data_IF_950404950074
#
_entry.id   IF_950404950074
#
_cell.length_a   1.000
_cell.length_b   1.000
_cell.length_c   1.000
_cell.angle_alpha   90.00
_cell.angle_beta   90.00
_cell.angle_gamma   90.00
#
_symmetry.space_group_name_H-M   'P 1'
#
loop_
_entity.id
_entity.type
_entity.pdbx_description
1 polymer ?
#
# COMPACT_ATOMS: atom_id res chain seq x y z
N UNK A 1 12.59 -17.31 -1.34
CA UNK A 1 14.33 -17.15 -1.51
C UNK A 1 15.35 -18.33 -1.42
N UNK A 2 14.79 -18.75 -0.09
CA UNK A 2 15.38 -19.73 -0.03
C UNK A 2 15.57 -21.63 -1.25
N UNK A 3 14.53 -21.37 -1.44
CA UNK A 3 13.94 -22.29 -2.12
C UNK A 3 14.46 -21.93 -3.82
N UNK A 4 14.78 -20.83 -4.21
CA UNK A 4 15.28 -20.74 -5.38
C UNK A 4 16.98 -20.54 -5.19
N UNK A 5 17.43 -20.61 -3.77
CA UNK A 5 18.94 -21.13 -3.93
C UNK A 5 19.69 -19.87 -3.86
N UNK A 6 18.95 -18.30 -3.89
CA UNK A 6 19.42 -17.05 -4.05
C UNK A 6 19.93 -16.51 -2.60
N UNK A 7 21.21 -16.26 -2.40
CA UNK A 7 21.84 -15.55 -1.74
C UNK A 7 21.79 -14.27 -1.04
N UNK A 8 21.68 -13.78 -2.64
CA UNK A 8 21.88 -12.01 -2.29
C UNK A 8 20.62 -11.46 -3.33
N UNK A 9 19.82 -10.64 -2.58
CA UNK A 9 18.92 -9.79 -3.62
C UNK A 9 19.10 -8.37 -3.86
N UNK A 10 18.94 -8.12 -4.47
CA UNK A 10 19.81 -6.67 -5.70
C UNK A 10 19.08 -5.41 -5.01
N UNK A 11 17.83 -5.40 -5.30
CA UNK A 11 16.70 -4.63 -4.93
C UNK A 11 15.42 -5.48 -4.50
N UNK A 12 14.89 -5.44 -3.03
CA UNK A 12 13.10 -5.62 -2.70
C UNK A 12 12.57 -4.13 -2.87
N UNK A 13 11.50 -4.36 -3.14
CA UNK A 13 10.65 -3.27 -3.45
C UNK A 13 8.79 -3.30 -3.58
N UNK A 14 8.36 -2.94 -3.27
CA UNK A 14 6.88 -2.71 -3.55
C UNK A 14 6.07 -1.77 -2.87
N UNK A 15 4.68 -1.50 -2.92
CA UNK A 15 3.96 -0.13 -2.57
C UNK A 15 2.77 -1.02 -1.50
N UNK A 16 2.61 -0.21 -0.82
CA UNK A 16 1.89 -0.40 0.64
C UNK A 16 1.89 -1.60 1.13
N UNK A 17 1.09 -2.37 1.37
CA UNK A 17 1.26 -3.80 1.42
C UNK A 17 2.60 -4.06 1.05
N UNK A 18 2.82 -4.52 -0.47
CA UNK A 18 4.00 -4.76 -0.36
C UNK A 18 5.44 -4.21 -0.04
N UNK A 19 5.13 -2.77 0.15
CA UNK A 19 6.05 -2.22 0.98
C UNK A 19 6.76 -2.55 2.22
N UNK A 20 5.22 -3.27 3.17
CA UNK A 20 5.81 -3.88 4.16
C UNK A 20 6.12 -4.80 4.57
N UNK A 21 5.98 -5.92 3.01
CA UNK A 21 6.56 -6.83 2.69
C UNK A 21 7.93 -6.84 2.44
N UNK A 22 7.83 -5.95 2.02
CA UNK A 22 9.68 -5.61 1.80
C UNK A 22 10.17 -4.83 2.47
N UNK A 23 9.71 -4.76 3.80
CA UNK A 23 10.62 -3.87 4.89
C UNK A 23 10.90 -5.13 5.46
N UNK A 24 9.80 -6.16 5.70
CA UNK A 24 9.81 -7.49 6.75
C UNK A 24 11.02 -8.54 5.91
N UNK A 25 11.07 -8.29 4.54
CA UNK A 25 11.99 -9.10 3.86
C UNK A 25 13.73 -8.57 4.28
N UNK A 26 13.41 -7.44 4.37
CA UNK A 26 14.60 -6.86 4.72
C UNK A 26 15.37 -7.14 6.11
N UNK A 27 14.38 -7.42 6.87
CA UNK A 27 14.32 -7.27 8.32
C UNK A 27 14.64 -8.86 8.71
N UNK A 28 14.35 -9.95 7.85
CA UNK A 28 14.00 -11.32 8.34
C UNK A 28 15.56 -12.05 8.32
N UNK A 29 16.74 -11.48 7.96
CA UNK A 29 17.66 -12.18 7.53
C UNK A 29 17.75 -13.25 6.57
N UNK A 30 18.63 -14.06 6.59
CA UNK A 30 18.69 -15.34 5.90
C UNK A 30 19.35 -15.16 4.62
N UNK A 31 18.86 -14.09 3.87
CA UNK A 31 18.81 -13.72 2.31
C UNK A 31 19.83 -12.23 2.68
N UNK A 32 20.63 -12.25 2.04
CA UNK A 32 21.37 -10.56 1.88
C UNK A 32 20.29 -9.63 1.13
N UNK A 33 19.44 -8.53 1.82
CA UNK A 33 19.16 -7.54 0.85
C UNK A 33 20.21 -6.40 0.73
N UNK A 34 20.26 -6.09 -0.47
CA UNK A 34 21.17 -5.03 -0.95
C UNK A 34 20.70 -3.39 -0.68
N UNK A 35 19.48 -3.28 -1.15
CA UNK A 35 18.82 -2.39 -1.12
C UNK A 35 17.50 -2.61 -1.10
N UNK A 36 16.24 -1.69 -0.51
CA UNK A 36 15.01 -1.13 -0.52
C UNK A 36 14.40 -0.35 -1.09
N UNK A 37 13.05 -0.25 -1.38
CA UNK A 37 12.19 0.58 -2.41
C UNK A 37 11.20 0.13 -1.77
N UNK A 38 10.53 1.02 -0.58
CA UNK A 38 9.33 1.02 -0.26
C UNK A 38 8.54 2.09 -0.22
N UNK A 39 7.31 2.04 -1.02
CA UNK A 39 6.58 2.91 -1.31
C UNK A 39 5.30 3.11 -1.31
N UNK A 40 4.83 4.12 -0.32
CA UNK A 40 3.89 4.75 0.80
C UNK A 40 3.17 3.62 1.40
N UNK A 41 4.22 3.22 2.43
CA UNK A 41 3.99 2.63 3.56
C UNK A 41 4.52 2.95 4.44
N UNK A 42 4.29 2.02 5.96
CA UNK A 42 4.64 2.58 7.44
C UNK A 42 5.73 1.68 8.02
N UNK A 43 6.31 2.32 8.80
CA UNK A 43 6.98 0.89 9.84
C UNK A 43 5.92 0.63 10.42
N UNK A 44 4.76 0.64 11.24
CA UNK A 44 3.42 -0.27 11.90
C UNK A 44 2.56 0.54 11.17
N UNK A 45 1.31 -0.17 11.06
CA UNK A 45 -0.05 0.04 10.51
C UNK A 45 -0.90 1.75 11.98
N UNK A 46 -1.22 2.71 11.30
CA UNK A 46 -1.48 3.58 12.40
C UNK A 46 -3.03 3.37 12.64
N UNK A 47 -3.28 3.54 13.53
CA UNK A 47 -4.81 3.62 14.12
C UNK A 47 -6.00 4.30 12.75
N UNK A 48 -5.56 4.63 11.75
CA UNK A 48 -6.50 5.05 10.71
C UNK A 48 -6.41 4.38 9.72
N UNK A 49 -5.00 3.14 9.29
CA UNK A 49 -5.50 2.44 8.64
C UNK A 49 -6.44 1.06 9.29
N UNK A 50 -6.13 0.71 10.91
CA UNK A 50 -7.02 -0.23 11.49
C UNK A 50 -8.40 0.21 11.09
N UNK A 51 -8.88 1.52 11.45
CA UNK A 51 -9.91 1.47 11.37
C UNK A 51 -10.62 1.42 10.45
N UNK A 52 -9.84 2.03 9.00
CA UNK A 52 -10.42 1.93 7.66
C UNK A 52 -10.58 0.02 7.37
N UNK A 53 -9.97 -0.50 7.76
CA UNK A 53 -9.74 -2.11 7.44
C UNK A 53 -11.40 -2.81 8.50
N UNK A 54 -11.12 -2.39 9.68
CA UNK A 54 -12.31 -2.67 10.86
C UNK A 54 -13.60 -2.13 9.62
N UNK A 55 -13.53 -1.41 9.18
CA UNK A 55 -14.69 -0.69 8.31
C UNK A 55 -15.11 -1.72 7.18
N UNK A 56 -14.32 -1.94 6.43
CA UNK A 56 -14.39 -2.63 5.10
C UNK A 56 -14.79 -4.17 5.97
N UNK A 57 -13.81 -4.46 6.90
CA UNK A 57 -14.70 -6.47 7.29
C UNK A 57 -15.89 -5.97 8.03
N UNK A 58 -16.33 -5.58 8.63
CA UNK A 58 -17.97 -4.86 8.92
C UNK A 58 -18.87 -5.08 7.93
N UNK A 59 -18.50 -4.23 6.69
CA UNK A 59 -19.12 -4.35 5.25
C UNK A 59 -19.31 -5.94 5.06
N UNK A 60 -18.09 -6.82 4.90
CA UNK A 60 -18.04 -8.18 4.32
C UNK A 60 -18.51 -8.72 5.17
N UNK A 61 -18.80 -8.63 6.56
CA UNK A 61 -19.54 -9.53 7.54
C UNK A 61 -21.21 -9.23 7.42
N UNK A 62 -21.80 -8.22 6.46
CA UNK A 62 -23.00 -7.92 6.90
C UNK A 62 -23.83 -8.70 4.96
N UNK A 63 -22.59 -9.09 4.45
CA UNK A 63 -23.05 -9.36 3.46
C UNK A 63 -23.68 -10.89 3.48
N UNK A 64 -25.63 -11.26 2.85
CA UNK A 64 -24.99 -12.70 3.57
C UNK A 64 -25.42 -13.24 2.73
N UNK A 65 -24.24 -13.26 1.81
CA UNK A 65 -23.62 -14.79 1.59
C UNK A 65 -21.96 -14.87 2.29
N UNK A 66 -22.36 -14.25 3.33
CA UNK A 66 -20.84 -14.26 4.53
C UNK A 66 -20.83 -15.77 5.09
N UNK A 67 -19.57 -16.56 5.19
CA UNK A 67 -18.30 -16.51 4.03
C UNK A 67 -18.33 -17.09 3.42
N UNK A 68 -19.26 -17.48 2.73
CA UNK A 68 -18.96 -18.56 1.71
C UNK A 68 -19.23 -18.05 0.45
N UNK A 69 -20.19 -17.03 0.00
CA UNK A 69 -20.48 -16.52 -1.07
C UNK A 69 -20.67 -15.18 -0.98
N UNK A 70 -19.51 -14.40 -0.61
CA UNK A 70 -19.54 -13.26 -0.51
C UNK A 70 -19.97 -12.13 -1.79
N UNK A 71 -20.48 -11.36 -2.31
CA UNK A 71 -20.72 -10.35 -3.44
C UNK A 71 -21.05 -8.76 -3.30
N UNK A 72 -21.63 -8.33 -2.91
CA UNK A 72 -22.36 -6.81 -2.77
C UNK A 72 -21.41 -6.70 -1.82
N UNK A 73 -20.97 -7.33 -0.69
CA UNK A 73 -20.28 -6.85 0.59
C UNK A 73 -18.48 -6.80 0.00
N UNK A 74 -18.10 -7.87 -0.85
CA UNK A 74 -17.13 -7.60 -1.34
C UNK A 74 -16.76 -6.00 -2.41
N UNK A 75 -18.06 -5.58 -3.51
CA UNK A 75 -18.13 -4.86 -4.00
C UNK A 75 -18.08 -3.06 -2.98
N UNK A 76 -18.69 -3.35 -1.97
CA UNK A 76 -18.81 -1.99 -1.06
C UNK A 76 -17.71 -1.86 -0.63
N UNK A 77 -17.16 -3.09 0.18
CA UNK A 77 -15.51 -2.59 0.92
C UNK A 77 -14.77 -2.50 0.13
N UNK A 78 -14.39 -2.50 -1.47
CA UNK A 78 -13.84 -1.66 -2.47
C UNK A 78 -13.82 -0.99 -2.50
N UNK A 79 -14.97 -0.10 -2.89
CA UNK A 79 -15.82 0.96 -3.16
C UNK A 79 -14.84 1.95 -1.55
N UNK A 80 -15.53 1.91 -0.34
CA UNK A 80 -14.88 2.27 0.72
C UNK A 80 -13.34 2.55 0.89
N UNK A 81 -12.79 1.49 0.57
CA UNK A 81 -11.07 1.39 0.18
C UNK A 81 -10.82 2.54 -0.62
N UNK A 82 -11.43 2.76 -1.84
CA UNK A 82 -10.90 3.56 -3.08
C UNK A 82 -11.01 5.06 -2.60
N UNK A 83 -11.87 5.43 -1.23
CA UNK A 83 -12.47 6.68 -1.21
C UNK A 83 -10.72 7.35 0.08
N UNK A 84 -9.99 5.73 0.56
CA UNK A 84 -8.74 6.40 1.16
C UNK A 84 -7.93 5.98 0.01
N UNK A 85 -8.04 5.50 -1.33
CA UNK A 85 -6.88 5.19 -1.50
C UNK A 85 -6.70 6.86 -2.92
N UNK A 86 -7.39 6.88 -3.14
CA UNK A 86 -7.94 8.24 -4.00
C UNK A 86 -7.86 9.37 -3.26
N UNK A 87 -7.04 10.84 -4.00
CA UNK A 87 -7.29 12.01 -3.12
C UNK A 87 -8.10 12.72 -4.14
N UNK A 88 -8.66 13.41 -3.48
CA UNK A 88 -10.00 14.78 -3.97
C UNK A 88 -9.60 15.41 -5.08
N UNK A 89 -8.16 15.67 -4.85
CA UNK A 89 -8.20 16.66 -6.50
C UNK A 89 -8.28 15.67 -7.48
N UNK A 90 -7.34 14.59 -7.51
CA UNK A 90 -7.50 13.12 -8.81
C UNK A 90 -9.09 12.95 -9.23
N UNK A 91 -9.69 13.30 -8.32
CA UNK A 91 -11.39 11.93 -8.18
C UNK A 91 -11.90 13.77 -8.72
N UNK A 92 -11.90 14.40 -8.39
CA UNK A 92 -12.57 15.44 -9.23
C UNK A 92 -12.17 16.00 -9.99
N UNK A 93 -10.53 16.18 -10.49
CA UNK A 93 -10.31 15.96 -11.87
C UNK A 93 -11.09 15.01 -13.05
N UNK A 94 -11.09 13.49 -12.81
CA UNK A 94 -11.60 12.55 -13.50
C UNK A 94 -13.23 12.51 -13.44
N UNK A 95 -13.80 12.62 -12.17
CA UNK A 95 -14.78 12.24 -12.31
C UNK A 95 -15.96 13.75 -11.59
N UNK A 96 -15.21 14.40 -11.59
CA UNK A 96 -16.19 16.14 -11.68
C UNK A 96 -18.12 15.88 -10.48
N UNK A 97 -18.34 16.80 -10.23
CA UNK A 97 -19.88 16.75 -10.11
C UNK A 97 -20.85 16.78 -10.92
N UNK A 98 -20.26 15.32 -12.21
CA UNK A 98 -20.88 15.35 -13.24
C UNK A 98 -22.38 14.46 -12.87
N UNK A 99 -23.69 14.93 -13.48
CA UNK A 99 -24.57 13.89 -13.57
C UNK A 99 -24.95 13.61 -14.76
N UNK A 100 -25.07 11.71 -14.48
CA UNK A 100 -25.14 10.90 -15.52
C UNK A 100 -26.82 10.87 -15.93
N UNK A 101 -27.56 11.15 -16.92
CA UNK A 101 -28.95 11.38 -16.61
C UNK A 101 -29.66 12.56 -16.31
N UNK A 102 -31.30 12.25 -16.20
CA UNK A 102 -31.91 13.28 -15.70
C UNK A 102 -32.01 13.17 -13.88
N UNK A 103 -32.74 14.61 -13.80
CA UNK A 103 -31.92 15.12 -11.94
C UNK A 103 -33.78 14.27 -11.80
N UNK A 104 -33.12 12.81 -10.66
CA UNK A 104 -34.69 12.69 -10.13
C UNK A 104 -34.17 12.72 -8.61
N UNK A 105 -34.96 11.53 -8.12
CA UNK A 105 -35.00 11.10 -6.15
C UNK A 105 -33.56 10.89 -5.87
N UNK A 106 -33.02 10.08 -6.99
CA UNK A 106 -31.31 9.18 -6.67
C UNK A 106 -30.64 9.82 -7.91
N UNK A 107 -30.19 10.83 -7.49
CA UNK A 107 -29.46 11.79 -8.15
C UNK A 107 -28.00 10.95 -8.80
N UNK A 108 -27.79 10.35 -9.96
CA UNK A 108 -26.65 9.54 -10.55
C UNK A 108 -25.42 10.51 -11.13
N UNK A 109 -24.46 10.58 -9.83
CA UNK A 109 -23.47 10.87 -10.11
C UNK A 109 -22.37 10.28 -10.69
N UNK A 110 -22.03 10.87 -11.97
CA UNK A 110 -20.74 9.86 -11.97
C UNK A 110 -20.06 9.35 -11.66
N UNK A 111 -19.29 9.81 -10.26
CA UNK A 111 -18.55 9.19 -9.44
C UNK A 111 -19.03 8.12 -8.35
N UNK A 112 -20.81 7.86 -8.60
CA UNK A 112 -21.16 6.73 -8.15
C UNK A 112 -20.73 5.73 -8.94
N UNK A 113 -21.60 5.65 -10.25
CA UNK A 113 -21.17 4.30 -10.93
C UNK A 113 -19.55 3.88 -11.51
N UNK A 114 -18.28 5.12 -11.52
CA UNK A 114 -17.18 4.72 -10.94
C UNK A 114 -17.01 3.61 -9.57
N UNK A 115 -17.41 3.76 -8.89
CA UNK A 115 -16.94 3.37 -7.68
C UNK A 115 -17.94 1.62 -8.26
N UNK A 116 -18.86 1.87 -7.88
CA UNK A 116 -19.90 0.45 -8.57
C UNK A 116 -18.98 -0.74 -9.47
N UNK A 117 -18.28 0.20 -10.41
CA UNK A 117 -17.79 -0.42 -11.74
C UNK A 117 -16.28 -0.97 -10.65
N UNK A 118 -15.60 -0.37 -10.06
CA UNK A 118 -14.31 -1.15 -9.51
C UNK A 118 -14.69 -1.76 -8.58
N UNK A 119 -15.81 -1.91 -8.14
CA UNK A 119 -16.33 -2.86 -6.60
C UNK A 119 -16.47 -4.29 -7.86
N UNK A 120 -17.20 -3.86 -8.90
CA UNK A 120 -17.49 -5.45 -9.61
C UNK A 120 -16.61 -5.60 -9.97
N UNK A 121 -15.64 -4.52 -10.63
CA UNK A 121 -14.13 -5.58 -10.94
C UNK A 121 -13.47 -6.22 -10.51
N UNK A 122 -13.56 -5.71 -8.70
CA UNK A 122 -12.65 -6.19 -7.49
C UNK A 122 -13.25 -7.43 -7.72
N UNK A 123 -14.60 -8.02 -7.46
CA UNK A 123 -15.48 -9.19 -7.08
C UNK A 123 -15.21 -10.38 -8.05
N UNK A 124 -15.27 -10.02 -9.28
CA UNK A 124 -15.03 -11.11 -10.32
C UNK A 124 -13.38 -11.37 -10.51
N UNK A 125 -12.71 -11.11 -9.66
CA UNK A 125 -11.00 -11.51 -9.49
C UNK A 125 -10.57 -11.93 -7.86
N UNK A 126 -11.28 -11.08 -7.13
CA UNK A 126 -10.93 -11.19 -5.72
C UNK A 126 -11.73 -12.11 -4.81
N UNK A 127 -11.09 -12.89 -3.92
CA UNK A 127 -12.20 -13.50 -2.95
C UNK A 127 -12.05 -13.06 -1.55
N UNK A 128 -13.05 -13.14 -0.71
CA UNK A 128 -13.40 -12.26 0.24
C UNK A 128 -12.34 -12.51 1.61
N UNK A 129 -11.77 -13.80 1.46
CA UNK A 129 -11.44 -14.28 3.04
C UNK A 129 -9.78 -14.04 2.70
N UNK A 130 -9.62 -14.08 1.36
CA UNK A 130 -8.10 -13.03 0.68
C UNK A 130 -8.14 -11.86 1.33
N UNK A 131 -9.19 -10.92 0.79
CA UNK A 131 -9.10 -9.80 1.12
C UNK A 131 -8.79 -9.53 2.55
N UNK A 132 -9.57 -10.60 3.56
CA UNK A 132 -9.84 -10.20 4.91
C UNK A 132 -8.26 -10.60 5.02
N UNK A 133 -7.46 -11.56 4.80
CA UNK A 133 -6.61 -11.78 5.35
C UNK A 133 -5.31 -10.73 5.00
N UNK A 134 -5.53 -10.11 3.79
CA UNK A 134 -4.23 -8.66 3.40
C UNK A 134 -4.90 -7.43 4.43
N UNK A 135 -6.20 -7.75 4.44
CA UNK A 135 -6.38 -6.14 5.73
C UNK A 135 -5.95 -6.61 7.15
N UNK A 136 -6.00 -7.73 7.61
CA UNK A 136 -5.43 -8.54 9.02
C UNK A 136 -3.36 -8.29 8.70
N UNK A 137 -2.94 -8.83 7.70
CA UNK A 137 -1.86 -8.85 7.22
C UNK A 137 -1.14 -7.10 7.43
N UNK A 138 -1.89 -6.16 7.07
CA UNK A 138 -1.78 -5.07 7.10
C UNK A 138 -1.89 -4.29 8.67
N UNK A 139 -3.23 -4.62 9.11
CA UNK A 139 -3.21 -4.11 10.80
C UNK A 139 -1.93 -4.74 11.77
N UNK A 140 -1.90 -6.10 11.72
CA UNK A 140 -0.31 -6.80 12.29
C UNK A 140 0.81 -6.69 11.92
N UNK A 141 0.98 -5.10 10.69
CA UNK A 141 2.39 -4.89 10.02
C UNK A 141 3.10 -3.90 11.67
N UNK A 142 4.24 -4.28 12.27
CA UNK A 142 4.50 -3.42 13.34
C UNK A 142 6.21 -4.14 13.41
N UNK A 143 7.19 -2.96 12.68
CA UNK A 143 8.72 -3.11 12.82
C UNK A 143 9.28 -3.42 14.09
N UNK A 144 8.67 -2.64 15.11
CA UNK A 144 9.10 -2.77 16.32
C UNK A 144 8.79 -3.48 17.23
N UNK A 145 7.42 -4.48 16.79
CA UNK A 145 7.16 -5.60 17.96
C UNK A 145 7.46 -7.14 16.25
N UNK A 146 8.73 -6.81 15.85
CA UNK A 146 8.55 -8.19 14.80
C UNK A 146 9.02 -9.24 15.54
N UNK A 147 8.53 -10.22 15.03
CA UNK A 147 8.81 -11.68 15.27
C UNK A 147 10.42 -11.49 16.08
N UNK A 148 10.70 -12.77 16.80
CA UNK A 148 11.66 -12.83 17.18
C UNK A 148 12.65 -13.42 15.92
N UNK A 149 13.92 -12.81 15.89
CA UNK A 149 14.68 -13.32 14.65
C UNK A 149 15.10 -12.05 13.84
N UNK A 150 13.90 -11.47 14.01
CA UNK A 150 14.45 -10.10 13.25
C UNK A 150 14.55 -9.21 13.34
N UNK A 151 16.33 -9.14 12.54
CA UNK A 151 17.49 -7.58 12.79
C UNK A 151 16.79 -6.28 12.44
N UNK A 152 17.41 -5.56 12.66
CA UNK A 152 17.74 -4.40 12.24
C UNK A 152 17.91 -4.44 10.53
N UNK A 153 17.01 -3.26 10.02
CA UNK A 153 16.93 -3.37 8.42
C UNK A 153 18.46 -2.73 8.25
N UNK A 154 19.65 -3.21 7.61
CA UNK A 154 20.53 -2.84 6.82
C UNK A 154 21.26 -2.37 5.65
N UNK A 155 19.69 -2.86 4.88
CA UNK A 155 19.94 -2.46 3.69
C UNK A 155 19.80 -1.22 2.81
N UNK A 156 20.35 -0.50 2.54
CA UNK A 156 20.25 1.03 1.76
C UNK A 156 18.96 1.27 1.00
N UNK A 157 18.10 2.27 1.36
CA UNK A 157 16.68 2.25 1.40
C UNK A 157 16.60 3.97 0.42
N UNK A 158 15.58 3.58 -0.67
CA UNK A 158 15.01 4.58 -0.94
C UNK A 158 13.14 4.66 -0.68
N UNK A 159 13.29 5.63 0.38
CA UNK A 159 11.68 5.51 0.90
C UNK A 159 10.57 6.33 -0.11
N UNK A 160 9.95 6.03 -0.53
CA UNK A 160 8.83 6.95 -1.42
C UNK A 160 7.39 7.45 -0.53
N UNK A 161 7.08 8.46 -0.48
CA UNK A 161 5.56 8.98 -0.17
C UNK A 161 5.17 9.53 -0.98
N UNK A 162 3.66 9.96 -1.21
CA UNK A 162 3.27 10.67 -2.19
C UNK A 162 2.63 11.87 -1.52
N UNK A 163 2.81 12.71 -2.19
CA UNK A 163 2.75 13.97 -1.48
C UNK A 163 1.01 14.21 -0.73
N UNK A 164 -0.33 13.77 -1.85
CA UNK A 164 -1.32 13.91 -1.63
C UNK A 164 -1.89 12.36 -0.88
N UNK A 165 -1.27 11.45 -1.03
CA UNK A 165 -1.55 9.88 0.25
C UNK A 165 -2.12 10.52 1.51
N UNK A 166 -3.63 10.28 1.94
CA UNK A 166 -4.37 10.28 3.20
C UNK A 166 -4.43 9.11 3.70
N UNK A 167 -3.65 7.97 3.16
CA UNK A 167 -4.12 6.80 3.40
C UNK A 167 -1.85 6.20 4.86
N UNK A 168 -1.39 6.67 3.54
CA UNK A 168 0.12 6.92 4.30
C UNK A 168 1.02 7.77 4.37
N UNK A 169 0.30 8.60 5.14
CA UNK A 169 1.00 10.45 4.89
C UNK A 169 2.20 10.82 4.74
N UNK A 170 2.70 11.49 3.87
CA UNK A 170 4.23 12.05 3.94
C UNK A 170 4.99 12.14 5.80
N UNK A 171 4.42 11.95 6.48
CA UNK A 171 4.81 12.53 7.75
C UNK A 171 4.83 10.80 8.41
N UNK A 172 3.90 9.94 7.91
CA UNK A 172 4.45 8.40 7.82
C UNK A 172 5.76 7.89 7.95
N UNK A 173 5.51 8.20 6.34
CA UNK A 173 6.71 7.65 5.66
C UNK A 173 8.28 8.56 5.91
N UNK A 174 8.11 9.36 6.40
CA UNK A 174 9.11 10.03 7.08
C UNK A 174 9.55 9.61 8.41
N UNK A 175 8.66 9.42 9.41
CA UNK A 175 8.55 8.23 10.52
C UNK A 175 9.34 6.93 10.19
N UNK A 176 9.16 6.18 8.84
CA UNK A 176 10.34 4.65 8.33
C UNK A 176 11.04 5.37 8.38
N UNK A 177 11.71 6.53 7.26
CA UNK A 177 12.95 6.87 7.32
C UNK A 177 13.61 7.16 8.37
N UNK A 178 13.06 7.72 9.40
CA UNK A 178 13.74 8.22 10.26
C UNK A 178 14.08 6.86 11.12
N UNK A 179 13.25 6.11 11.37
CA UNK A 179 13.41 4.39 12.23
C UNK A 179 14.67 4.10 11.20
N UNK A 180 14.97 3.62 9.96
CA UNK A 180 15.37 3.25 9.41
C UNK A 180 17.17 3.72 9.45
N UNK A 181 17.14 5.08 9.51
CA UNK A 181 18.08 5.88 9.33
C UNK A 181 18.92 5.10 11.00
N UNK A 182 17.90 5.45 12.10
CA UNK A 182 18.49 4.97 13.79
C UNK A 182 18.83 3.64 13.80
N UNK A 183 18.30 3.40 12.74
CA UNK A 183 18.82 1.40 12.47
C UNK A 183 20.00 1.66 11.73
N UNK A 184 20.78 1.76 11.38
CA UNK A 184 22.03 2.46 10.52
C UNK A 184 22.24 2.44 9.27
N UNK A 185 20.83 2.25 8.98
CA UNK A 185 20.75 2.16 7.75
C UNK A 185 20.96 3.13 6.49
N UNK A 186 21.59 3.25 5.24
CA UNK A 186 21.81 4.33 4.49
C UNK A 186 20.32 4.72 4.07
N UNK A 187 19.49 6.02 4.25
CA UNK A 187 18.73 5.77 3.49
C UNK A 187 18.14 7.49 2.94
N UNK A 188 17.68 7.52 1.49
CA UNK A 188 17.37 8.63 0.84
C UNK A 188 15.71 8.57 1.24
N UNK A 189 14.95 9.99 0.74
CA UNK A 189 13.76 10.02 0.79
C UNK A 189 13.37 10.35 -0.70
N UNK A 190 12.54 9.83 -1.26
CA UNK A 190 11.84 11.10 -2.57
C UNK A 190 10.20 10.97 -2.26
N UNK A 191 9.44 12.18 -2.83
CA UNK A 191 8.11 12.35 -2.89
C UNK A 191 7.36 12.30 -4.58
N UNK A 192 6.72 11.06 -4.58
CA UNK A 192 6.09 11.04 -5.90
C UNK A 192 4.85 12.30 -5.89
N UNK A 193 4.78 13.26 -6.31
CA UNK A 193 3.80 14.44 -6.76
C UNK A 193 2.71 13.67 -7.74
N UNK A 194 1.85 13.79 -7.31
CA UNK A 194 0.32 13.18 -8.31
C UNK A 194 -0.67 13.58 -6.96
N UNK A 195 -1.99 14.15 -7.89
CA UNK A 195 -3.14 14.44 -7.58
C UNK A 195 -3.97 13.06 -7.25
N UNK A 196 -3.10 12.11 -7.36
CA UNK A 196 -4.04 10.54 -7.41
C UNK A 196 -3.39 9.62 -6.34
N UNK A 197 -3.59 10.29 -5.24
CA UNK A 197 -3.12 9.93 -3.85
C UNK A 197 -2.38 8.76 -3.27
N UNK A 198 -2.83 8.18 -2.63
CA UNK A 198 -2.10 6.45 -2.64
C UNK A 198 -1.69 5.53 -3.61
N UNK A 199 -2.69 5.86 -4.89
CA UNK A 199 -2.91 4.97 -5.69
C UNK A 199 -1.91 5.48 -7.08
N UNK A 200 -1.03 6.58 -7.05
CA UNK A 200 -0.41 7.16 -7.30
C UNK A 200 0.92 6.41 -8.14
N UNK A 201 1.63 5.52 -6.96
CA UNK A 201 2.18 4.57 -7.79
C UNK A 201 1.93 4.11 -8.26
N UNK A 202 0.57 3.30 -8.53
CA UNK A 202 0.04 2.44 -9.83
C UNK A 202 -0.25 3.30 -10.86
N UNK A 203 0.08 4.76 -11.72
CA UNK A 203 0.13 5.70 -11.76
C UNK A 203 0.67 6.20 -13.47
N UNK A 204 2.09 6.97 -12.07
CA UNK A 204 2.62 7.64 -12.79
C UNK A 204 4.34 6.63 -13.16
N UNK A 205 4.05 5.74 -14.05
CA UNK A 205 4.60 4.88 -14.74
C UNK A 205 6.48 5.39 -14.77
N UNK A 206 6.17 6.61 -15.54
CA UNK A 206 7.54 7.22 -15.42
C UNK A 206 8.22 7.83 -14.65
N UNK A 207 8.04 8.53 -13.74
CA UNK A 207 8.30 8.63 -12.26
C UNK A 207 8.63 7.33 -11.52
N UNK A 208 7.77 6.33 -11.09
CA UNK A 208 8.17 5.12 -10.44
C UNK A 208 9.51 4.51 -11.11
N UNK A 209 9.18 4.42 -12.88
CA UNK A 209 10.73 4.15 -13.63
C UNK A 209 11.90 4.64 -13.23
N UNK A 210 11.94 6.11 -12.81
CA UNK A 210 12.62 6.84 -12.38
C UNK A 210 12.99 6.54 -11.02
N UNK A 211 12.14 6.48 -9.84
CA UNK A 211 12.23 5.91 -8.42
C UNK A 211 13.26 4.85 -8.45
N UNK A 212 12.70 3.58 -9.54
CA UNK A 212 13.43 2.27 -9.46
C UNK A 212 15.23 2.44 -9.84
N UNK A 213 15.14 3.16 -10.98
CA UNK A 213 16.62 3.49 -11.40
C UNK A 213 17.56 4.07 -10.66
N UNK A 214 17.20 4.89 -9.67
CA UNK A 214 17.61 5.87 -8.27
C UNK A 214 17.55 4.16 -7.11
N UNK A 215 17.20 3.87 -6.90
CA UNK A 215 16.96 2.80 -5.76
C UNK A 215 18.02 1.67 -6.27
N UNK A 216 18.46 1.24 -7.80
CA UNK A 216 18.80 0.79 -7.67
C UNK A 216 20.54 0.95 -8.17
N UNK A 217 20.38 2.83 -8.04
CA UNK A 217 21.93 3.17 -8.23
C UNK A 217 22.63 3.28 -6.75
N UNK A 218 21.91 3.55 -5.66
CA UNK A 218 21.86 3.46 -4.42
C UNK A 218 23.25 2.29 -3.57
N UNK A 219 23.97 3.04 -2.78
CA UNK A 219 25.20 1.82 -2.44
C UNK A 219 24.71 0.80 -1.90
N UNK A 220 25.69 -0.25 -2.10
CA UNK A 220 24.71 -1.95 -1.72
C UNK A 220 24.89 -1.50 -0.01
N UNK A 221 23.98 -1.86 0.73
CA UNK A 221 23.97 -1.96 2.04
C UNK A 221 23.89 -3.49 1.97
N UNK A 222 23.30 -3.93 3.58
CA UNK A 222 23.61 -5.04 4.16
C UNK A 222 24.62 -5.55 4.98
N UNK A 223 24.45 -6.39 5.90
CA UNK A 223 25.70 -6.82 6.58
C UNK A 223 26.30 -7.97 6.13
N UNK A 224 27.16 -7.98 5.93
CA UNK A 224 28.30 -9.39 5.12
C UNK A 224 28.09 -10.04 6.41
N UNK A 225 27.60 -11.00 6.28
CA UNK A 225 27.32 -12.51 7.02
C UNK A 225 28.54 -13.19 7.14
#
# INVERSE_FOLDING_TARGET
>A
VGALGLQRLALVGGGSLGGMVSLCVGALGGTRVERLLPLVTAAASSAWVVAWNHVQRGILRLDPGWPDSVGRGLELARQAALLTYRAEPGLEAKQGRHLVGEAGFDFPYRVQGWLEHQGQKLRRRFDARAYLLQADAMDHHDLDNAPPGAGSISASSLVVDVDTDQLFTPAQVEALASRLRKGGAHVERATLKSPHGHDAFLLEWDALTALFKRALSLPPGGRDS
#
